data_IF_100850725093
#
_entry.id   IF_100850725093
#
_cell.length_a   1.000
_cell.length_b   1.000
_cell.length_c   1.000
_cell.angle_alpha   90.00
_cell.angle_beta   90.00
_cell.angle_gamma   90.00
#
_symmetry.space_group_name_H-M   'P 1'
#
loop_
_entity.id
_entity.type
_entity.pdbx_description
1 polymer ?
#
# COMPACT_ATOMS: atom_id res chain seq x y z
N UNK A 1 -15.00 11.95 -19.94
CA UNK A 1 -13.47 11.41 -19.39
C UNK A 1 -14.37 9.97 -19.24
N UNK A 2 -13.80 8.72 -19.38
CA UNK A 2 -14.30 7.53 -19.45
C UNK A 2 -13.41 7.30 -18.12
N UNK A 3 -14.25 6.65 -16.95
CA UNK A 3 -14.15 6.53 -15.40
C UNK A 3 -14.61 4.95 -15.07
N UNK A 4 -14.22 4.74 -13.83
CA UNK A 4 -14.39 3.53 -13.42
C UNK A 4 -15.47 4.14 -11.90
N UNK A 5 -17.01 3.92 -11.78
CA UNK A 5 -17.33 4.64 -10.53
C UNK A 5 -18.42 3.90 -10.52
N UNK A 6 -18.98 3.78 -8.99
CA UNK A 6 -19.84 3.21 -8.60
C UNK A 6 -21.42 4.17 -7.85
N UNK A 7 -22.22 4.24 -7.58
CA UNK A 7 -23.64 5.03 -7.40
C UNK A 7 -24.13 4.15 -5.89
N UNK A 8 -23.15 3.63 -5.28
CA UNK A 8 -23.94 2.49 -4.31
C UNK A 8 -22.74 1.70 -3.89
N UNK A 9 -22.59 1.31 -2.37
CA UNK A 9 -21.84 0.30 -1.75
C UNK A 9 -22.33 -1.11 -2.29
N UNK A 10 -21.12 -2.10 -2.52
CA UNK A 10 -21.67 -3.30 -2.85
C UNK A 10 -20.82 -4.26 -3.91
N UNK A 11 -21.16 -5.41 -4.09
CA UNK A 11 -20.38 -6.40 -4.85
C UNK A 11 -20.18 -5.91 -5.84
N UNK A 12 -19.15 -6.22 -6.80
CA UNK A 12 -18.23 -6.15 -7.94
C UNK A 12 -18.85 -5.55 -9.03
N UNK A 13 -20.48 -5.85 -8.94
CA UNK A 13 -21.20 -5.60 -9.79
C UNK A 13 -21.59 -4.09 -10.42
N UNK A 14 -21.24 -3.51 -8.76
CA UNK A 14 -21.78 -2.52 -8.74
C UNK A 14 -20.77 -0.93 -9.50
N UNK A 15 -19.57 -1.30 -9.88
CA UNK A 15 -18.91 -1.07 -10.35
C UNK A 15 -19.13 -1.13 -11.96
N UNK A 16 -19.06 0.63 -12.70
CA UNK A 16 -19.72 0.57 -13.83
C UNK A 16 -18.36 1.57 -14.68
N UNK A 17 -18.66 1.14 -16.20
CA UNK A 17 -17.82 1.93 -16.85
C UNK A 17 -18.70 2.88 -18.18
N UNK A 18 -18.03 4.48 -17.27
CA UNK A 18 -19.05 5.40 -17.98
C UNK A 18 -18.16 6.64 -18.37
N UNK A 19 -19.07 7.38 -19.01
CA UNK A 19 -18.40 8.89 -19.28
C UNK A 19 -18.57 9.67 -18.21
N UNK A 20 -17.63 10.64 -17.47
CA UNK A 20 -18.22 11.59 -16.43
C UNK A 20 -17.74 12.98 -16.83
N UNK A 21 -18.18 14.20 -16.36
CA UNK A 21 -17.27 15.01 -17.07
C UNK A 21 -15.63 15.25 -16.75
N UNK A 22 -15.14 16.10 -17.71
CA UNK A 22 -13.86 16.42 -17.78
C UNK A 22 -13.72 17.69 -16.73
N UNK A 23 -12.62 17.22 -15.68
CA UNK A 23 -12.21 17.84 -14.67
C UNK A 23 -11.35 19.35 -15.13
N UNK A 24 -11.67 20.51 -14.65
CA UNK A 24 -11.15 21.65 -15.12
C UNK A 24 -9.63 22.07 -13.65
N UNK A 25 -8.29 22.04 -13.79
CA UNK A 25 -7.70 22.77 -12.93
C UNK A 25 -8.09 23.94 -12.33
N UNK A 26 -8.44 24.07 -10.76
CA UNK A 26 -8.21 25.25 -10.61
C UNK A 26 -6.84 25.67 -9.79
N UNK A 27 -6.52 26.69 -9.13
CA UNK A 27 -5.57 27.13 -8.53
C UNK A 27 -4.58 25.97 -7.81
N UNK A 28 -3.40 26.18 -7.43
CA UNK A 28 -3.15 24.80 -7.21
C UNK A 28 -2.89 23.46 -7.17
N UNK A 29 -3.53 22.82 -8.82
CA UNK A 29 -3.75 21.69 -8.89
C UNK A 29 -3.36 22.06 -11.03
N UNK A 30 -2.89 20.56 -10.85
CA UNK A 30 -2.64 20.06 -12.06
C UNK A 30 -3.62 19.17 -12.69
N UNK A 31 -3.62 18.75 -14.21
CA UNK A 31 -4.74 18.11 -14.31
C UNK A 31 -3.50 16.80 -15.19
N UNK A 32 -3.41 15.58 -14.38
CA UNK A 32 -2.73 14.07 -15.19
C UNK A 32 -3.78 13.66 -15.57
N UNK A 33 -3.10 13.03 -16.98
CA UNK A 33 -3.82 11.81 -17.97
C UNK A 33 -3.05 10.70 -17.67
N UNK A 34 -4.19 10.10 -16.55
CA UNK A 34 -3.40 8.34 -16.17
C UNK A 34 -3.06 7.60 -17.33
N UNK A 35 -1.87 6.93 -16.80
CA UNK A 35 -2.10 5.99 -18.60
C UNK A 35 -1.91 4.60 -17.49
N UNK A 36 -1.50 4.68 -16.20
CA UNK A 36 -1.94 3.22 -15.39
C UNK A 36 -2.31 3.45 -14.01
N UNK A 37 -3.69 2.46 -13.31
CA UNK A 37 -4.15 2.58 -12.21
C UNK A 37 -3.46 1.55 -11.39
N UNK A 38 -3.62 1.24 -10.13
CA UNK A 38 -3.54 -0.41 -9.31
C UNK A 38 -4.09 -0.39 -8.34
N UNK A 39 -4.67 -1.88 -8.10
CA UNK A 39 -5.31 -2.30 -7.25
C UNK A 39 -4.89 -2.36 -5.76
N UNK A 40 -5.57 -1.85 -4.38
CA UNK A 40 -5.26 -2.31 -3.29
C UNK A 40 -6.46 -2.68 -2.65
N UNK A 41 -6.09 -3.40 -1.71
CA UNK A 41 -7.25 -4.08 -0.67
C UNK A 41 -8.41 -2.61 -0.07
N UNK A 42 -7.84 -1.66 0.26
CA UNK A 42 -8.62 -0.90 0.36
C UNK A 42 -9.55 0.16 -1.02
N UNK A 43 -9.65 -0.44 -2.27
CA UNK A 43 -10.28 -0.72 -2.69
C UNK A 43 -11.73 -1.73 -3.02
N UNK A 44 -11.33 -2.70 -2.19
CA UNK A 44 -12.55 -3.79 -2.15
C UNK A 44 -12.96 -3.25 -0.99
N UNK A 45 -12.76 -2.52 0.35
CA UNK A 45 -13.39 -1.73 1.29
C UNK A 45 -14.03 -0.76 1.05
N UNK A 46 -13.52 0.49 0.38
CA UNK A 46 -14.35 1.35 0.17
C UNK A 46 -15.72 0.96 -0.93
N UNK A 47 -15.57 0.06 -1.89
CA UNK A 47 -16.24 -0.24 -2.51
C UNK A 47 -17.46 -0.84 -1.92
N UNK A 48 -17.38 -2.27 -0.87
CA UNK A 48 -18.29 -2.60 -0.63
C UNK A 48 -19.06 -1.82 0.83
N UNK A 49 -18.39 -0.60 1.03
CA UNK A 49 -18.77 -0.03 2.48
C UNK A 49 -18.32 -0.13 3.83
N UNK A 50 -17.02 -0.46 4.24
CA UNK A 50 -16.41 -0.35 5.34
C UNK A 50 -17.03 0.98 6.20
N UNK A 51 -17.30 0.06 7.54
CA UNK A 51 -17.21 1.23 8.93
C UNK A 51 -16.57 2.64 8.47
N UNK A 52 -17.78 3.33 8.83
CA UNK A 52 -17.41 5.64 9.15
C UNK A 52 -17.15 5.90 7.78
N UNK A 53 -16.73 5.62 6.28
CA UNK A 53 -16.99 6.22 5.46
C UNK A 53 -18.58 6.86 5.22
N UNK A 54 -18.24 8.32 4.44
CA UNK A 54 -19.00 8.92 3.94
C UNK A 54 -18.21 9.75 2.72
N UNK A 55 -19.09 9.08 2.09
CA UNK A 55 -18.75 9.25 0.81
C UNK A 55 -19.60 10.09 -0.51
N UNK A 56 -19.05 11.00 -1.11
CA UNK A 56 -19.98 11.98 -2.09
C UNK A 56 -20.52 10.68 -2.84
N UNK A 57 -21.33 10.70 -3.75
CA UNK A 57 -21.95 9.28 -4.26
C UNK A 57 -22.28 10.21 -6.04
N UNK A 58 -22.01 9.46 -7.40
CA UNK A 58 -20.84 8.72 -7.72
C UNK A 58 -19.27 8.59 -7.48
N UNK A 59 -19.03 7.65 -6.87
CA UNK A 59 -17.64 7.83 -6.50
C UNK A 59 -16.61 6.81 -7.33
N UNK A 60 -15.67 7.52 -7.51
CA UNK A 60 -14.44 6.86 -8.48
C UNK A 60 -12.97 6.44 -7.29
N UNK A 61 -13.27 5.19 -7.09
CA UNK A 61 -11.88 4.16 -6.71
C UNK A 61 -10.59 4.24 -7.19
N UNK A 62 -9.84 4.06 -6.19
CA UNK A 62 -8.59 3.51 -7.02
C UNK A 62 -7.45 4.85 -6.11
N UNK A 63 -6.38 4.85 -5.52
CA UNK A 63 -5.30 5.35 -4.84
C UNK A 63 -4.44 5.36 -5.83
N UNK A 64 -4.24 4.11 -6.83
CA UNK A 64 -2.44 4.32 -7.00
C UNK A 64 -2.81 5.04 -8.74
N UNK A 65 -1.83 6.20 -9.20
CA UNK A 65 -2.04 6.29 -10.26
C UNK A 65 -0.66 6.82 -11.37
N UNK A 66 -0.60 6.53 -12.53
CA UNK A 66 0.64 7.11 -12.78
C UNK A 66 0.67 7.66 -14.52
N UNK A 67 0.95 8.81 -14.78
CA UNK A 67 0.89 9.68 -16.04
C UNK A 67 1.29 10.48 -16.98
N UNK A 68 0.61 11.89 -17.27
CA UNK A 68 1.38 12.49 -17.70
C UNK A 68 0.93 14.04 -17.61
N UNK A 69 1.07 15.40 -17.16
CA UNK A 69 0.92 16.62 -16.66
C UNK A 69 0.30 16.85 -18.21
N UNK A 70 -0.35 17.39 -18.29
CA UNK A 70 -1.55 18.24 -19.59
C UNK A 70 -2.24 19.29 -19.48
N UNK A 71 -2.23 19.53 -18.41
CA UNK A 71 -2.40 21.29 -17.97
C UNK A 71 -2.22 21.46 -16.66
N UNK A 72 -2.01 22.62 -16.20
CA UNK A 72 -0.95 23.06 -15.14
C UNK A 72 -2.25 24.63 -14.74
N UNK A 73 -2.59 24.55 -13.41
CA UNK A 73 -3.28 25.88 -12.54
C UNK A 73 -2.55 26.81 -13.00
N UNK A 74 -3.26 28.01 -11.81
CA UNK A 74 -2.55 29.04 -11.80
C UNK A 74 -1.85 28.98 -10.30
N UNK A 75 -0.65 29.84 -10.10
CA UNK A 75 0.00 29.52 -8.35
C UNK A 75 0.96 28.20 -8.70
N UNK A 76 0.94 26.95 -10.38
CA UNK A 76 1.88 26.04 -9.58
C UNK A 76 2.94 26.39 -10.36
N UNK A 77 4.13 25.95 -9.51
CA UNK A 77 5.60 26.08 -10.01
C UNK A 77 6.07 24.95 -10.14
N UNK A 78 7.57 25.13 -11.24
CA UNK A 78 8.44 23.72 -11.28
C UNK A 78 7.71 22.51 -11.61
N UNK A 79 6.52 22.64 -12.50
CA UNK A 79 5.74 21.35 -12.86
C UNK A 79 5.21 22.18 -14.17
N UNK A 80 5.85 21.14 -15.11
CA UNK A 80 5.13 21.47 -16.75
C UNK A 80 4.39 20.58 -17.47
N UNK A 81 3.55 20.88 -18.39
CA UNK A 81 2.78 19.69 -19.52
C UNK A 81 3.76 18.92 -20.27
N UNK A 82 3.31 17.54 -20.38
CA UNK A 82 4.35 16.56 -20.70
C UNK A 82 5.56 15.99 -19.59
N UNK A 83 5.02 16.47 -18.00
CA UNK A 83 6.00 16.10 -16.67
C UNK A 83 5.34 15.02 -16.54
N UNK A 84 6.32 13.36 -16.74
CA UNK A 84 5.95 12.18 -16.62
C UNK A 84 5.51 12.16 -14.92
N UNK A 85 4.53 11.46 -13.88
CA UNK A 85 4.41 11.84 -12.82
C UNK A 85 3.78 10.23 -12.36
N UNK A 86 3.89 10.20 -10.98
CA UNK A 86 3.27 8.77 -10.17
C UNK A 86 2.49 9.83 -9.14
N UNK A 87 1.26 9.54 -8.49
CA UNK A 87 0.34 9.86 -7.53
C UNK A 87 0.56 9.30 -6.42
N UNK A 88 0.90 10.17 -5.72
CA UNK A 88 0.86 9.97 -3.83
C UNK A 88 -0.31 10.17 -3.32
N UNK A 89 -1.21 8.88 -3.05
CA UNK A 89 -2.49 9.20 -2.81
C UNK A 89 -2.74 9.86 -1.26
N UNK A 90 -1.58 9.70 -0.18
CA UNK A 90 -1.89 10.82 0.87
C UNK A 90 -1.75 12.24 0.75
N UNK A 91 -3.18 12.62 1.31
CA UNK A 91 -3.62 14.05 0.46
C UNK A 91 -3.74 15.23 2.17
N UNK A 92 -2.53 15.08 2.56
CA UNK A 92 -2.57 16.28 3.57
C UNK A 92 -2.82 17.96 3.08
N UNK A 93 -3.27 18.47 4.14
CA UNK A 93 -3.79 19.72 3.69
C UNK A 93 -2.65 20.72 3.28
N UNK A 94 -1.59 20.41 3.72
CA UNK A 94 -0.26 21.15 3.88
C UNK A 94 -0.19 22.78 4.86
N UNK A 95 -0.88 22.81 5.86
CA UNK A 95 -1.08 24.07 6.82
C UNK A 95 -0.89 23.71 7.78
N UNK A 96 -1.41 22.78 8.29
CA UNK A 96 -1.64 22.44 9.87
C UNK A 96 -0.28 22.23 10.30
N UNK A 97 -0.64 21.60 12.13
CA UNK A 97 0.40 21.26 12.71
C UNK A 97 1.31 20.40 12.52
N UNK A 98 0.74 19.42 12.14
CA UNK A 98 1.29 17.89 11.45
C UNK A 98 1.77 17.89 10.09
N UNK A 99 1.07 18.77 8.94
CA UNK A 99 1.57 19.37 8.16
C UNK A 99 3.06 19.41 7.99
N UNK A 100 3.35 21.29 8.83
CA UNK A 100 4.50 21.99 9.09
C UNK A 100 5.42 20.97 9.77
N UNK A 101 4.94 19.73 10.14
CA UNK A 101 5.78 19.39 11.07
C UNK A 101 6.72 18.27 10.30
N UNK A 102 6.42 17.89 9.00
CA UNK A 102 5.98 16.41 8.65
C UNK A 102 5.44 15.71 8.07
N UNK A 103 4.19 15.51 8.88
CA UNK A 103 3.55 14.21 9.39
C UNK A 103 1.95 14.14 8.71
N UNK A 104 1.67 14.58 7.26
CA UNK A 104 0.90 15.26 6.82
C UNK A 104 0.33 13.78 6.37
N UNK A 105 0.01 12.91 6.90
CA UNK A 105 -0.81 11.36 6.96
C UNK A 105 -1.09 11.55 8.25
N UNK A 106 -1.13 12.68 9.14
CA UNK A 106 -1.85 12.86 10.44
C UNK A 106 -1.95 14.32 10.15
N UNK A 107 -2.76 14.77 9.02
CA UNK A 107 -3.48 15.93 8.57
C UNK A 107 -4.93 16.32 9.17
N UNK A 108 -4.87 17.10 9.83
CA UNK A 108 -5.98 17.13 10.91
C UNK A 108 -7.61 17.24 9.87
N UNK A 109 -6.92 17.75 8.50
CA UNK A 109 -8.29 18.01 7.10
C UNK A 109 -7.38 16.77 6.30
N UNK A 110 -7.27 15.66 6.14
CA UNK A 110 -6.57 14.25 5.75
C UNK A 110 -7.37 13.78 4.80
N UNK A 111 -7.10 13.47 3.36
CA UNK A 111 -8.08 12.89 2.63
C UNK A 111 -7.04 11.51 2.27
N UNK A 112 -7.61 10.62 1.98
CA UNK A 112 -7.28 9.44 0.96
C UNK A 112 -7.46 9.52 -0.54
N UNK A 113 -6.35 9.32 -1.50
CA UNK A 113 -7.11 9.31 -2.97
C UNK A 113 -7.82 7.74 -3.06
N UNK A 114 -8.58 7.76 -3.50
CA UNK A 114 -9.86 6.84 -3.81
C UNK A 114 -10.79 5.92 -2.75
N UNK A 115 -10.15 6.63 -1.17
CA UNK A 115 -11.25 6.12 0.00
C UNK A 115 -11.97 7.50 0.26
N UNK A 116 -11.72 8.62 0.65
CA UNK A 116 -12.44 9.60 0.93
C UNK A 116 -12.91 10.87 0.05
N UNK A 117 -11.98 10.66 -1.07
CA UNK A 117 -12.04 10.76 -2.39
C UNK A 117 -11.93 10.55 -3.61
N UNK A 118 -12.26 11.12 -4.97
CA UNK A 118 -12.12 10.46 -6.14
C UNK A 118 -11.06 10.08 -6.37
N UNK A 119 -10.87 8.99 -7.00
CA UNK A 119 -9.65 8.09 -7.38
C UNK A 119 -9.45 7.87 -8.66
N UNK A 120 -8.06 7.17 -8.86
CA UNK A 120 -7.61 6.99 -10.19
C UNK A 120 -7.93 5.86 -11.53
N UNK A 121 -9.09 5.44 -11.07
CA UNK A 121 -10.06 4.74 -12.13
C UNK A 121 -10.74 5.91 -13.16
N UNK A 122 -10.10 6.39 -13.73
CA UNK A 122 -10.17 7.85 -14.71
C UNK A 122 -9.26 7.78 -15.46
N UNK A 123 -9.47 8.75 -16.95
CA UNK A 123 -8.54 8.74 -17.77
C UNK A 123 -7.78 9.89 -17.49
N UNK A 124 -9.08 10.81 -16.81
CA UNK A 124 -7.77 12.14 -15.74
C UNK A 124 -8.25 12.63 -14.90
N UNK A 125 -7.51 12.73 -13.97
CA UNK A 125 -7.45 13.09 -12.63
C UNK A 125 -6.56 14.77 -12.12
N UNK A 126 -7.24 15.31 -10.84
CA UNK A 126 -6.89 16.76 -10.48
C UNK A 126 -6.47 16.11 -9.29
N UNK A 127 -4.46 16.61 -9.06
CA UNK A 127 -3.97 16.53 -8.12
C UNK A 127 -3.27 17.71 -7.83
N UNK A 128 -2.95 18.36 -6.10
CA UNK A 128 -2.03 19.35 -6.11
C UNK A 128 -0.74 18.84 -6.23
N UNK A 129 0.29 19.79 -6.96
CA UNK A 129 1.26 19.19 -7.49
C UNK A 129 2.57 19.16 -6.56
N UNK A 130 2.51 19.03 -4.80
CA UNK A 130 3.18 18.51 -3.51
C UNK A 130 2.84 16.97 -3.81
N UNK A 131 1.75 16.33 -4.60
CA UNK A 131 1.40 14.96 -4.43
C UNK A 131 1.69 14.35 -5.03
N UNK A 132 3.20 14.50 -6.19
CA UNK A 132 3.49 14.03 -7.47
C UNK A 132 4.80 13.78 -7.53
N UNK A 133 5.50 12.68 -7.73
CA UNK A 133 6.81 12.34 -7.74
C UNK A 133 7.18 12.48 -9.11
N UNK A 134 8.12 12.97 -10.07
CA UNK A 134 8.58 12.92 -11.08
C UNK A 134 9.20 11.88 -11.71
N UNK A 135 9.05 11.00 -12.62
CA UNK A 135 9.20 9.38 -12.78
C UNK A 135 10.14 10.00 -14.14
N UNK A 136 11.58 8.96 -13.96
CA UNK A 136 12.50 9.19 -15.35
C UNK A 136 11.65 8.87 -16.71
N UNK A 137 12.44 9.55 -17.49
CA UNK A 137 11.96 9.18 -19.14
C UNK A 137 11.88 7.67 -19.37
N UNK A 138 10.70 7.44 -19.89
CA UNK A 138 10.70 6.02 -20.04
C UNK A 138 10.12 4.93 -18.79
N UNK A 139 10.22 5.69 -17.72
CA UNK A 139 9.98 4.78 -16.46
C UNK A 139 8.45 3.86 -16.80
N UNK A 140 8.38 2.98 -16.65
CA UNK A 140 6.82 2.01 -17.10
C UNK A 140 5.72 2.71 -15.59
N UNK A 141 4.83 3.00 -16.40
CA UNK A 141 3.50 3.53 -15.44
C UNK A 141 3.19 2.53 -14.52
N UNK A 142 2.89 1.28 -15.41
CA UNK A 142 1.85 0.37 -14.39
C UNK A 142 3.16 -0.07 -13.10
N UNK A 143 4.55 -0.08 -13.40
CA UNK A 143 5.71 -0.21 -12.47
C UNK A 143 5.19 1.00 -10.88
N UNK A 144 5.69 1.66 -11.60
CA UNK A 144 5.31 3.24 -10.42
C UNK A 144 3.66 3.16 -9.77
N UNK A 145 2.61 2.96 -10.63
CA UNK A 145 1.59 3.09 -10.17
C UNK A 145 1.58 1.36 -9.30
N UNK A 146 2.09 0.42 -9.67
CA UNK A 146 2.23 -0.51 -8.66
C UNK A 146 2.86 -0.39 -7.01
N UNK A 147 4.07 0.60 -7.04
CA UNK A 147 4.82 0.89 -5.91
C UNK A 147 3.88 1.83 -5.25
N UNK A 148 3.65 2.92 -5.59
CA UNK A 148 2.73 4.09 -5.13
C UNK A 148 2.54 3.74 -3.63
N UNK A 149 1.28 3.64 -3.00
CA UNK A 149 0.91 3.27 -1.95
C UNK A 149 1.60 2.35 -1.02
N UNK A 150 1.64 1.17 -1.65
CA UNK A 150 2.15 -0.12 -0.98
C UNK A 150 3.25 -0.18 -0.71
N UNK A 151 4.55 0.70 -1.21
CA UNK A 151 5.98 0.89 -0.60
C UNK A 151 5.85 1.99 0.13
N UNK A 152 5.29 3.06 0.24
CA UNK A 152 5.04 4.13 0.73
C UNK A 152 4.64 3.27 2.04
N UNK A 153 3.33 2.71 2.13
CA UNK A 153 3.20 2.50 3.11
C UNK A 153 4.16 1.18 4.29
N UNK A 154 4.77 0.38 3.09
CA UNK A 154 5.84 -0.73 3.96
C UNK A 154 7.19 0.00 3.98
N UNK A 155 7.49 1.48 3.89
CA UNK A 155 8.53 2.37 3.91
C UNK A 155 7.85 2.97 5.30
N UNK A 156 7.11 3.46 5.74
CA UNK A 156 6.59 4.29 6.62
C UNK A 156 6.90 3.17 7.95
N UNK A 157 6.15 2.25 8.12
CA UNK A 157 5.93 0.95 8.45
C UNK A 157 7.08 0.76 9.78
N UNK A 158 8.19 0.10 8.70
CA UNK A 158 9.21 -0.56 8.55
C UNK A 158 10.24 0.08 9.56
N UNK A 159 10.58 1.31 8.40
CA UNK A 159 11.88 2.34 8.42
C UNK A 159 11.74 3.40 9.62
N UNK A 160 10.48 3.94 9.38
CA UNK A 160 10.12 5.49 10.23
C UNK A 160 9.63 4.82 11.07
N UNK A 161 8.29 4.38 11.21
CA UNK A 161 7.46 4.04 12.65
C UNK A 161 8.28 2.47 13.03
N UNK A 162 8.93 1.65 12.84
CA UNK A 162 9.54 0.61 12.92
C UNK A 162 11.10 0.62 13.55
N UNK A 163 11.43 1.62 13.12
CA UNK A 163 13.62 1.90 13.25
C UNK A 163 13.98 0.50 13.03
N UNK A 164 13.34 -0.48 11.98
CA UNK A 164 14.22 -1.43 11.79
C UNK A 164 16.10 -1.23 11.26
N UNK A 165 16.76 -2.10 11.87
CA UNK A 165 17.95 -2.39 12.30
C UNK A 165 18.48 -2.93 10.94
N UNK A 166 19.39 -3.17 10.65
CA UNK A 166 20.37 -3.99 10.14
C UNK A 166 20.98 -5.35 11.24
N UNK A 167 20.94 -6.78 10.61
CA UNK A 167 20.68 -7.80 11.84
C UNK A 167 19.24 -8.08 12.49
N UNK A 168 18.30 -7.31 12.58
CA UNK A 168 16.99 -7.59 13.11
C UNK A 168 16.25 -8.95 12.41
N UNK A 169 15.61 -9.58 13.54
CA UNK A 169 15.06 -10.47 12.34
C UNK A 169 13.37 -9.73 12.29
N UNK A 170 13.01 -10.04 11.14
CA UNK A 170 11.63 -9.29 11.05
C UNK A 170 10.68 -10.60 9.86
N UNK A 171 9.49 -10.95 10.73
CA UNK A 171 8.38 -11.85 10.59
C UNK A 171 7.31 -10.96 9.67
N UNK A 172 6.94 -11.83 8.29
CA UNK A 172 6.05 -11.07 8.07
C UNK A 172 4.88 -11.80 7.81
N UNK A 173 3.62 -11.43 7.72
CA UNK A 173 2.44 -12.01 8.04
C UNK A 173 1.59 -12.33 6.64
N UNK A 174 1.90 -13.10 5.52
CA UNK A 174 1.52 -13.03 4.12
C UNK A 174 2.92 -13.19 3.56
N UNK A 175 2.48 -13.87 1.93
CA UNK A 175 3.76 -13.80 1.37
C UNK A 175 3.51 -13.06 -0.24
N UNK A 176 2.43 -12.43 -0.57
CA UNK A 176 2.06 -12.46 -1.83
C UNK A 176 1.29 -11.05 -2.18
N UNK A 177 0.85 -10.37 -0.87
CA UNK A 177 0.21 -9.21 -0.83
C UNK A 177 1.03 -7.78 -1.16
N UNK A 178 0.54 -6.88 -1.92
CA UNK A 178 1.42 -5.94 -2.26
C UNK A 178 2.09 -5.29 -1.02
N UNK A 179 1.56 -4.88 -0.01
CA UNK A 179 2.40 -4.31 1.51
C UNK A 179 3.17 -5.70 1.78
N UNK A 180 2.63 -6.87 1.82
CA UNK A 180 3.99 -7.81 1.89
C UNK A 180 5.11 -7.55 1.13
N UNK A 181 4.82 -7.91 -0.37
CA UNK A 181 6.22 -7.89 -1.01
C UNK A 181 6.61 -6.71 -0.89
N UNK A 182 6.69 -5.39 -0.67
CA UNK A 182 7.19 -4.25 -0.71
C UNK A 182 8.02 -4.61 1.00
N UNK A 183 7.37 -5.09 1.65
CA UNK A 183 8.00 -5.44 3.52
C UNK A 183 9.14 -6.36 3.74
N UNK A 184 9.31 -7.23 2.33
CA UNK A 184 10.42 -8.21 2.29
C UNK A 184 11.47 -7.59 1.56
N UNK A 185 11.40 -6.36 0.72
CA UNK A 185 12.09 -6.03 -0.50
C UNK A 185 13.05 -4.87 0.51
N UNK A 186 12.11 -4.32 1.47
CA UNK A 186 12.43 -3.32 1.65
C UNK A 186 13.18 -3.87 3.22
N UNK A 187 12.61 -4.78 4.28
CA UNK A 187 13.59 -5.18 5.34
C UNK A 187 14.60 -5.68 4.34
N UNK A 188 15.03 -6.73 3.40
CA UNK A 188 16.20 -7.65 3.01
C UNK A 188 17.47 -5.81 2.66
N UNK A 189 16.48 -4.57 1.93
CA UNK A 189 17.66 -3.77 1.41
C UNK A 189 17.99 -3.00 2.92
N UNK A 190 17.15 -3.19 3.72
CA UNK A 190 17.75 -2.75 5.66
C UNK A 190 18.46 -2.94 6.29
N UNK A 191 19.21 -5.14 5.87
CA UNK A 191 19.91 -5.38 5.96
C UNK A 191 19.40 -6.46 7.16
N UNK A 192 18.09 -6.65 7.00
CA UNK A 192 17.76 -7.74 8.53
C UNK A 192 17.36 -9.29 7.60
N UNK A 193 17.19 -10.23 8.41
CA UNK A 193 17.08 -11.27 8.27
C UNK A 193 15.43 -11.64 8.14
N UNK A 194 14.75 -11.86 7.13
CA UNK A 194 13.42 -11.42 6.58
C UNK A 194 12.48 -13.56 6.35
N UNK A 195 11.76 -13.67 8.00
CA UNK A 195 10.97 -14.18 7.99
C UNK A 195 9.22 -14.41 7.39
N UNK A 196 8.55 -15.14 6.34
CA UNK A 196 7.89 -15.28 5.66
C UNK A 196 6.86 -16.20 6.04
N UNK A 197 5.67 -15.70 6.68
CA UNK A 197 4.27 -16.74 7.02
C UNK A 197 3.46 -16.53 6.11
N UNK A 198 3.41 -18.09 4.84
CA UNK A 198 2.80 -18.13 3.70
C UNK A 198 1.69 -19.55 4.02
N UNK A 199 0.50 -19.73 3.10
CA UNK A 199 -0.20 -20.73 2.90
C UNK A 199 -0.11 -21.60 1.77
N UNK A 200 0.69 -20.92 0.71
CA UNK A 200 0.71 -21.61 -0.57
C UNK A 200 2.37 -22.02 -1.16
N UNK A 201 2.85 -23.41 -1.15
CA UNK A 201 4.24 -23.28 -1.46
C UNK A 201 4.59 -22.23 -3.25
N UNK A 202 3.95 -21.65 -3.58
CA UNK A 202 4.17 -20.88 -4.79
C UNK A 202 4.20 -19.45 -4.26
N UNK A 203 3.56 -18.89 -2.81
CA UNK A 203 3.43 -17.88 -2.67
C UNK A 203 4.93 -17.62 -1.61
N UNK A 204 5.08 -18.73 -1.34
CA UNK A 204 6.41 -18.96 -0.32
C UNK A 204 7.72 -18.63 -1.35
N UNK A 205 7.59 -19.64 -2.38
CA UNK A 205 8.65 -19.39 -3.56
C UNK A 205 8.83 -18.34 -4.28
N UNK A 206 7.35 -17.33 -4.74
CA UNK A 206 7.49 -15.37 -4.65
C UNK A 206 8.36 -15.15 -3.65
N UNK A 207 7.92 -15.08 -2.40
CA UNK A 207 9.23 -14.75 -1.20
C UNK A 207 10.11 -14.99 -1.14
N UNK A 208 10.76 -15.92 -1.22
CA UNK A 208 12.18 -16.38 -1.33
C UNK A 208 12.86 -15.41 -2.72
N UNK A 209 12.57 -15.61 -3.88
CA UNK A 209 12.65 -15.04 -5.33
C UNK A 209 12.54 -13.51 -5.01
N UNK A 210 12.60 -13.13 -4.02
CA UNK A 210 12.40 -11.57 -3.62
C UNK A 210 12.94 -11.14 -1.91
N UNK A 211 13.72 -12.30 -1.78
CA UNK A 211 14.43 -11.83 -0.28
C UNK A 211 13.81 -12.70 0.97
N UNK A 212 13.15 -13.24 0.64
CA UNK A 212 12.81 -14.22 2.10
C UNK A 212 14.04 -15.20 2.42
N UNK A 213 14.44 -14.94 3.53
CA UNK A 213 15.58 -15.94 4.15
C UNK A 213 14.70 -16.75 5.04
N UNK A 214 13.91 -16.99 5.12
CA UNK A 214 13.10 -18.13 6.15
C UNK A 214 11.62 -18.43 5.23
N UNK A 215 11.25 -19.59 5.09
CA UNK A 215 9.22 -19.79 4.60
C UNK A 215 8.98 -20.33 5.72
N UNK A 216 8.04 -20.16 6.63
CA UNK A 216 6.73 -21.22 7.75
C UNK A 216 5.85 -21.03 6.78
N UNK A 217 5.57 -22.15 5.90
CA UNK A 217 4.25 -22.57 5.82
C UNK A 217 3.05 -22.78 6.89
N UNK A 218 2.07 -21.99 6.97
CA UNK A 218 1.04 -21.90 7.97
C UNK A 218 -0.08 -23.03 7.35
N UNK A 219 0.16 -23.79 6.43
CA UNK A 219 -0.60 -25.05 5.92
C UNK A 219 0.01 -26.33 6.39
N UNK A 220 0.82 -26.34 6.96
CA UNK A 220 1.51 -27.20 7.80
C UNK A 220 1.67 -27.27 9.21
N UNK A 221 1.40 -26.08 9.80
CA UNK A 221 1.55 -25.88 11.10
C UNK A 221 0.66 -24.50 11.28
N UNK A 222 -0.50 -24.90 12.59
CA UNK A 222 -1.58 -23.70 12.94
C UNK A 222 -0.64 -23.08 13.53
N UNK A 223 -0.05 -23.35 14.43
CA UNK A 223 1.07 -22.61 15.28
C UNK A 223 2.25 -22.29 14.95
N UNK A 224 2.75 -21.44 13.96
CA UNK A 224 3.29 -20.61 13.46
C UNK A 224 4.34 -19.59 13.93
N UNK A 225 4.01 -19.82 15.66
CA UNK A 225 4.71 -19.15 16.52
C UNK A 225 5.91 -19.84 16.92
N UNK A 226 5.28 -21.11 16.72
CA UNK A 226 6.10 -22.10 17.42
C UNK A 226 7.46 -22.03 16.46
N UNK A 227 7.59 -22.49 15.15
CA UNK A 227 8.13 -22.20 14.08
C UNK A 227 8.94 -20.90 13.95
N UNK A 228 8.31 -20.12 13.98
CA UNK A 228 8.97 -19.08 14.31
C UNK A 228 10.34 -18.83 15.63
N UNK A 229 10.20 -19.49 16.51
CA UNK A 229 11.08 -18.97 17.84
C UNK A 229 11.72 -19.96 17.37
N UNK A 230 11.30 -21.54 16.70
CA UNK A 230 12.69 -22.61 16.89
C UNK A 230 13.76 -22.01 15.48
N UNK A 231 12.92 -21.24 14.45
CA UNK A 231 14.00 -21.07 13.34
C UNK A 231 14.69 -20.15 13.40
N UNK A 232 14.51 -19.32 14.74
CA UNK A 232 15.06 -18.18 15.28
C UNK A 232 16.22 -18.29 16.20
N UNK A 233 16.88 -19.84 16.40
CA UNK A 233 17.27 -20.15 17.70
C UNK A 233 16.83 -20.24 18.73
N UNK A 234 15.34 -20.02 18.97
CA UNK A 234 14.55 -19.99 20.47
C UNK A 234 14.82 -18.46 20.98
N UNK A 235 15.00 -17.37 20.16
CA UNK A 235 14.94 -16.34 20.57
C UNK A 235 13.79 -15.74 20.08
N UNK A 236 13.02 -15.88 18.96
CA UNK A 236 11.80 -14.80 18.29
C UNK A 236 12.51 -13.89 17.39
N UNK A 237 11.53 -13.05 16.97
CA UNK A 237 11.73 -12.53 15.97
C UNK A 237 11.87 -10.57 16.87
N UNK A 238 12.42 -9.74 15.79
CA UNK A 238 12.66 -8.56 16.71
C UNK A 238 11.51 -7.36 16.45
N UNK A 239 11.12 -8.00 15.17
CA UNK A 239 10.14 -6.92 14.29
C UNK A 239 8.99 -8.03 13.90
N UNK A 240 7.38 -7.46 13.83
CA UNK A 240 6.53 -8.36 13.26
C UNK A 240 6.04 -7.26 12.35
N UNK A 241 5.55 -7.83 11.03
CA UNK A 241 4.76 -7.20 9.93
C UNK A 241 3.44 -7.74 9.72
N UNK A 242 2.26 -6.99 10.28
CA UNK A 242 1.00 -7.84 10.36
C UNK A 242 -0.19 -7.36 9.89
N UNK A 243 -0.83 -6.95 8.62
CA UNK A 243 -1.84 -6.74 8.07
C UNK A 243 -2.93 -7.36 7.50
N UNK A 244 -2.99 -8.86 8.49
CA UNK A 244 -4.24 -9.75 8.47
C UNK A 244 -5.50 -9.22 9.97
N UNK A 245 -4.58 -8.80 11.32
CA UNK A 245 -5.40 -8.42 11.61
C UNK A 245 -5.92 -9.61 12.76
N UNK A 246 -6.22 -10.79 12.56
CA UNK A 246 -6.60 -12.26 13.49
C UNK A 246 -5.41 -12.86 13.91
N UNK A 247 -4.59 -13.02 13.28
CA UNK A 247 -3.00 -13.42 13.54
C UNK A 247 -2.30 -12.69 14.52
N UNK A 248 -2.39 -11.13 15.39
CA UNK A 248 -1.93 -10.96 16.10
C UNK A 248 -1.73 -11.69 17.13
N UNK A 249 -2.46 -13.16 18.04
CA UNK A 249 -2.11 -13.76 19.25
C UNK A 249 -0.99 -14.24 18.88
N UNK A 250 -0.74 -14.77 17.29
CA UNK A 250 0.61 -15.79 17.11
C UNK A 250 1.59 -14.40 16.76
N UNK A 251 1.25 -13.54 16.09
CA UNK A 251 2.43 -12.15 15.84
C UNK A 251 2.78 -11.77 17.01
N UNK A 252 2.26 -11.64 18.39
CA UNK A 252 2.74 -11.14 19.73
C UNK A 252 3.24 -12.28 20.42
N UNK A 253 3.12 -13.43 20.16
CA UNK A 253 3.95 -15.28 20.39
C UNK A 253 4.92 -15.06 20.01
N UNK A 254 5.37 -14.98 18.28
CA UNK A 254 6.62 -15.11 17.98
C UNK A 254 7.38 -13.78 18.35
N UNK A 255 7.38 -12.90 18.59
CA UNK A 255 8.35 -11.52 19.36
C UNK A 255 9.35 -12.38 20.34
N UNK A 256 10.58 -11.77 20.57
CA UNK A 256 11.30 -11.49 21.79
C UNK A 256 10.94 -10.81 22.55
N UNK A 257 11.73 -10.80 23.54
CA UNK A 257 11.60 -9.65 24.54
C UNK A 257 12.10 -8.09 24.40
N UNK A 258 11.92 -7.54 24.15
CA UNK A 258 11.73 -5.96 23.33
C UNK A 258 11.48 -5.40 21.65
N UNK A 259 10.12 -7.03 21.42
CA UNK A 259 10.21 -7.09 20.42
C UNK A 259 8.98 -6.00 19.96
N UNK A 260 8.47 -6.00 18.67
CA UNK A 260 7.66 -4.66 17.82
C UNK A 260 6.85 -5.48 16.94
N UNK A 261 5.38 -5.15 17.12
CA UNK A 261 4.41 -5.56 16.42
C UNK A 261 4.23 -4.06 15.45
N UNK A 262 4.30 -4.15 13.95
CA UNK A 262 4.12 -2.85 13.28
C UNK A 262 2.74 -4.02 12.47
N UNK A 263 1.56 -2.88 12.09
CA UNK A 263 0.45 -3.08 12.12
C UNK A 263 0.07 -1.83 11.10
N UNK A 264 -0.83 -1.83 9.69
CA UNK A 264 -1.51 -1.07 8.87
C UNK A 264 -2.66 -1.45 8.10
N UNK A 265 -3.18 -2.66 8.68
CA UNK A 265 -4.49 -3.32 8.42
C UNK A 265 -4.90 -4.44 8.57
N UNK A 266 -6.11 -4.58 8.15
CA UNK A 266 -6.96 -5.65 8.74
C UNK A 266 -7.81 -6.97 8.41
N UNK A 267 -7.21 -7.07 7.12
CA UNK A 267 -7.05 -8.01 5.98
C UNK A 267 -8.42 -9.19 6.33
N UNK A 268 -7.79 -9.86 7.28
CA UNK A 268 -9.03 -10.77 7.47
C UNK A 268 -10.20 -10.21 8.61
N UNK A 269 -9.48 -9.88 9.65
CA UNK A 269 -11.18 -8.95 10.66
C UNK A 269 -10.54 -7.90 11.06
N UNK A 270 -11.04 -7.28 12.03
CA UNK A 270 -10.51 -5.66 13.21
C UNK A 270 -10.52 -6.11 14.15
N UNK A 271 -11.07 -7.86 14.81
CA UNK A 271 -11.32 -8.10 16.14
C UNK A 271 -10.86 -9.12 16.54
N UNK A 272 -9.79 -9.62 17.58
CA UNK A 272 -9.46 -10.84 18.33
C UNK A 272 -9.28 -10.62 19.13
N UNK A 273 -8.59 -11.71 20.07
CA UNK A 273 -8.85 -11.66 21.50
C UNK A 273 -7.13 -11.25 22.02
N UNK A 274 -6.26 -10.65 22.95
CA UNK A 274 -4.80 -10.97 23.25
C UNK A 274 -4.79 -10.97 24.85
N UNK A 275 -3.65 -12.05 24.95
CA UNK A 275 -3.21 -12.12 26.28
C UNK A 275 -1.91 -11.21 26.79
N UNK A 276 -2.84 -9.89 27.16
CA UNK A 276 -1.30 -8.76 27.75
C UNK A 276 -1.08 -9.26 28.51
N UNK A 277 -0.43 -10.53 28.98
CA UNK A 277 0.45 -10.86 29.95
C UNK A 277 1.74 -10.73 28.77
N UNK A 278 1.68 -11.11 27.58
CA UNK A 278 2.50 -11.36 26.67
C UNK A 278 3.66 -9.86 26.01
N UNK A 279 2.30 -8.86 26.63
CA UNK A 279 3.11 -7.05 26.26
C UNK A 279 3.93 -7.30 27.15
N UNK A 280 3.46 -7.22 28.31
CA UNK A 280 4.16 -6.33 29.25
C UNK A 280 5.24 -6.84 30.33
N UNK A 281 5.01 -8.92 30.11
CA UNK A 281 6.11 -9.51 30.33
C UNK A 281 7.16 -9.58 29.75
N UNK A 282 7.32 -9.47 28.51
CA UNK A 282 8.41 -9.25 26.76
C UNK A 282 8.40 -8.18 26.82
N UNK A 283 7.93 -6.78 26.90
CA UNK A 283 8.25 -5.28 26.77
C UNK A 283 7.80 -5.32 25.52
N UNK A 284 6.19 -6.05 24.61
CA UNK A 284 6.47 -5.72 23.97
C UNK A 284 5.99 -4.14 23.17
N UNK A 285 6.02 -3.66 21.77
CA UNK A 285 5.37 -2.72 21.72
C UNK A 285 4.42 -2.79 20.37
N UNK A 286 3.29 -1.97 20.39
CA UNK A 286 2.26 -2.43 19.21
C UNK A 286 2.40 -1.16 18.28
N UNK A 287 2.60 -0.79 17.25
CA UNK A 287 2.71 0.08 16.57
C UNK A 287 1.90 -0.04 15.39
N UNK A 288 0.66 0.78 15.34
CA UNK A 288 0.03 1.18 14.21
C UNK A 288 0.35 2.33 13.12
N UNK A 289 0.41 2.21 11.96
CA UNK A 289 1.43 2.67 10.90
C UNK A 289 -0.08 2.97 9.95
N UNK A 290 -0.14 3.90 8.94
CA UNK A 290 -1.36 4.35 8.10
C UNK A 290 -0.75 5.29 6.76
N UNK A 291 -0.41 4.37 5.97
CA UNK A 291 0.47 5.48 4.61
C UNK A 291 1.40 5.95 5.13
N UNK A 292 1.77 6.95 4.37
CA UNK A 292 3.40 7.05 4.82
C UNK A 292 3.67 8.83 4.65
N UNK A 293 4.70 9.85 5.11
CA UNK A 293 5.06 11.10 4.60
C UNK A 293 5.05 11.61 3.30
N UNK A 294 4.95 12.63 3.16
CA UNK A 294 5.81 12.93 1.82
C UNK A 294 6.85 12.56 1.45
N UNK A 295 7.78 12.97 2.44
CA UNK A 295 9.24 12.43 2.48
C UNK A 295 9.32 10.67 2.24
N UNK A 296 8.81 10.06 3.19
CA UNK A 296 8.78 8.27 3.21
C UNK A 296 8.18 8.00 1.48
N UNK A 297 7.54 8.85 0.78
CA UNK A 297 6.93 8.62 -0.19
C UNK A 297 8.29 9.09 -1.65
N UNK A 298 9.03 10.17 -1.35
CA UNK A 298 10.26 10.67 -2.10
C UNK A 298 11.24 9.66 -2.01
N UNK A 299 11.46 9.20 -0.56
CA UNK A 299 12.42 8.25 -0.43
C UNK A 299 12.13 6.57 -1.12
N UNK A 300 11.07 6.79 -1.03
CA UNK A 300 11.01 4.99 -1.14
C UNK A 300 10.46 5.04 -2.82
N UNK A 301 10.23 5.85 -3.72
CA UNK A 301 9.50 6.00 -4.78
C UNK A 301 11.31 6.33 -5.55
N UNK A 302 11.92 6.98 -5.11
CA UNK A 302 13.96 7.20 -5.57
C UNK A 302 14.46 5.77 -5.58
N UNK A 303 13.96 4.70 -4.25
CA UNK A 303 14.89 3.58 -4.73
C UNK A 303 14.04 2.74 -5.73
N UNK A 304 12.78 3.04 -5.88
CA UNK A 304 11.78 2.10 -6.93
C UNK A 304 12.46 2.48 -8.21
N UNK A 305 12.77 3.94 -8.63
CA UNK A 305 13.18 4.46 -10.20
C UNK A 305 14.42 4.19 -10.19
N UNK A 306 15.35 4.10 -8.94
CA UNK A 306 16.80 3.48 -9.21
C UNK A 306 16.83 1.83 -9.34
N UNK A 307 16.12 1.25 -9.07
CA UNK A 307 15.93 -0.10 -9.44
C UNK A 307 16.50 -1.12 -8.63
N UNK A 308 16.79 -0.61 -6.81
CA UNK A 308 16.79 -0.95 -5.78
C UNK A 308 15.90 -1.39 -5.10
N UNK A 309 14.27 -1.39 -5.98
CA UNK A 309 13.29 -1.64 -5.03
C UNK A 309 12.37 -2.23 -6.43
N UNK A 310 11.74 -3.28 -6.55
CA UNK A 310 11.35 -3.90 -7.81
C UNK A 310 9.93 -3.97 -7.61
N UNK A 311 8.82 -3.69 -7.48
CA UNK A 311 7.16 -3.71 -7.58
C UNK A 311 6.83 -5.87 -7.93
N UNK A 312 6.53 -6.23 -7.10
CA UNK A 312 5.93 -7.54 -7.97
C UNK A 312 5.02 -7.65 -8.74
N UNK A 313 4.80 -7.90 -9.99
CA UNK A 313 3.59 -7.46 -10.85
C UNK A 313 2.98 -8.97 -10.88
N UNK A 314 1.39 -8.42 -11.00
CA UNK A 314 0.59 -9.73 -11.17
C UNK A 314 0.12 -9.93 -12.20
N UNK A 315 -1.31 -9.10 -12.78
CA UNK A 315 -1.73 -8.90 -14.20
C UNK A 315 -2.04 -7.54 -14.02
N UNK A 316 -2.17 -7.45 -15.61
CA UNK A 316 -2.49 -5.59 -15.89
C UNK A 316 -3.83 -6.53 -16.75
N UNK A 317 -4.99 -5.64 -16.45
CA UNK A 317 -6.33 -5.89 -16.93
C UNK A 317 -6.40 -3.99 -17.24
N UNK A 318 -7.43 -4.06 -18.67
CA UNK A 318 -8.03 -2.60 -18.91
C UNK A 318 -8.73 -1.62 -18.13
N UNK A 319 -8.98 -0.69 -18.02
CA UNK A 319 -9.99 0.62 -17.20
C UNK A 319 -11.40 -0.40 -17.01
N UNK A 320 -11.95 -1.06 -18.44
CA UNK A 320 -13.32 -1.11 -18.75
C UNK A 320 -13.13 -2.73 -17.85
N UNK A 321 -12.10 -3.36 -17.27
CA UNK A 321 -12.32 -4.83 -17.08
C UNK A 321 -11.98 -4.27 -15.50
N UNK A 322 -12.15 -3.08 -14.40
CA UNK A 322 -11.61 -3.31 -13.41
C UNK A 322 -12.56 -4.29 -12.42
N UNK A 323 -13.56 -4.26 -13.00
CA UNK A 323 -14.69 -5.48 -12.14
C UNK A 323 -14.07 -6.78 -11.88
N UNK A 324 -13.25 -7.32 -12.86
CA UNK A 324 -12.99 -8.76 -13.22
C UNK A 324 -11.06 -8.25 -12.13
N UNK A 325 -10.57 -7.57 -12.28
CA UNK A 325 -9.50 -7.60 -11.83
C UNK A 325 -10.05 -6.99 -10.06
N UNK A 326 -11.18 -6.25 -9.56
CA UNK A 326 -11.65 -6.79 -8.23
C UNK A 326 -12.07 -7.99 -7.79
N UNK A 327 -12.59 -9.13 -8.28
CA UNK A 327 -13.23 -10.20 -8.67
C UNK A 327 -11.53 -11.02 -8.17
N UNK A 328 -10.43 -10.77 -9.20
CA UNK A 328 -9.18 -11.70 -8.98
C UNK A 328 -8.83 -11.24 -7.47
N UNK A 329 -8.58 -9.78 -7.06
CA UNK A 329 -8.01 -9.73 -5.50
C UNK A 329 -8.96 -10.23 -4.72
N UNK A 330 -10.43 -10.27 -4.53
CA UNK A 330 -11.30 -10.45 -3.40
C UNK A 330 -11.35 -12.35 -3.29
N UNK A 331 -10.68 -12.91 -4.20
CA UNK A 331 -10.24 -14.09 -4.14
C UNK A 331 -8.57 -14.43 -3.96
N UNK A 332 -7.97 -13.56 -3.40
CA UNK A 332 -6.48 -13.71 -3.14
C UNK A 332 -6.03 -14.55 -4.06
N UNK A 333 -5.67 -14.28 -5.38
CA UNK A 333 -5.30 -14.96 -6.56
C UNK A 333 -4.28 -14.35 -6.90
N UNK A 334 -4.02 -13.01 -6.34
CA UNK A 334 -2.79 -12.57 -7.01
C UNK A 334 -1.68 -12.75 -6.49
N UNK A 335 -0.30 -12.71 -7.15
CA UNK A 335 0.70 -12.26 -6.36
C UNK A 335 1.82 -10.84 -7.11
N UNK A 336 1.57 -10.39 -5.74
CA UNK A 336 1.83 -8.82 -5.91
C UNK A 336 0.53 -7.83 -6.70
N UNK A 337 1.31 -7.12 -7.11
CA UNK A 337 -0.23 -5.73 -7.95
C UNK A 337 -0.39 -6.29 -8.92
N UNK A 338 -1.91 -6.09 -8.88
CA UNK A 338 -2.57 -5.95 -10.20
C UNK A 338 -2.97 -4.32 -10.61
N UNK A 339 -2.81 -4.26 -11.94
CA UNK A 339 -2.64 -2.60 -12.46
C UNK A 339 -3.77 -2.89 -13.53
N UNK A 340 -4.16 -1.70 -13.59
CA UNK A 340 -5.01 -1.34 -14.84
C UNK A 340 -4.50 -0.11 -15.81
N UNK A 341 -4.87 -0.58 -16.87
CA UNK A 341 -3.98 -0.24 -18.24
C UNK A 341 -5.41 1.15 -18.71
N UNK A 342 -4.43 2.24 -18.58
CA UNK A 342 -5.72 3.60 -18.87
C UNK A 342 -5.13 4.08 -20.14
N UNK A 343 -5.21 2.88 -21.57
CA UNK A 343 -4.82 3.65 -22.68
C UNK A 343 -6.41 3.66 -23.48
N UNK A 344 -6.00 4.77 -24.38
CA UNK A 344 -7.57 4.91 -25.57
C UNK A 344 -7.52 3.87 -26.30
#
# INVERSE_FOLDING_TARGET
MKAIHFNEHGPSSVLEYADLPMPVPGASQVLIKLHAAALNRMDLFVRTGWPGLNLALPHIPGADGAGEIIAVGEGVSGWHIGDRVVANANLGCGTCDYCLAGQDNRCRNWHLLGETVNGTYTEFILLPPRQLFRLPERFDYHVAAAASLVYQTAWHSLITRGNLRPGENVLIVGASGGVNTASIQIAKLAGANVLVVGSESKKLELAESIGADILIDRSKSENWSTDAFMLTNRTGVDVVVDNVGTTFPLSIRSLRKGGRLLTVGNTAAPKFEIDNRYIFAKHITIIGSTMGTLKDFDEVMSLVVTGKLNPVMDKTFSLKEARLAHERLERNKQFGKITLSIKK
#
